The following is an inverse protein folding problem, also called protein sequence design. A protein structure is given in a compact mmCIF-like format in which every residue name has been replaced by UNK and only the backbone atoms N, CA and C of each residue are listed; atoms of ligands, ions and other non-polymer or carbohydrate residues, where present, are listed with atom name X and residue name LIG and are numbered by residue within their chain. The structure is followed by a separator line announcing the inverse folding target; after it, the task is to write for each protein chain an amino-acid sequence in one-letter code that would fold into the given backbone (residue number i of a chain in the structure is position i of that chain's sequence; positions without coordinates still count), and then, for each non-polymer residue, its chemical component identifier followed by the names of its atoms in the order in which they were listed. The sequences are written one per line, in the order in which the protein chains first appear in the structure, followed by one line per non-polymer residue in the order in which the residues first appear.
data_IF_394902224907
#
_entry.id   IF_394902224907
#
_cell.length_a   1.000
_cell.length_b   1.000
_cell.length_c   1.000
_cell.angle_alpha   90.00
_cell.angle_beta   90.00
_cell.angle_gamma   90.00
#
_symmetry.space_group_name_H-M   'P 1'
#
loop_
_entity.id
_entity.type
_entity.pdbx_description
1 polymer ?
#
# COMPACT_ATOMS: atom_id res chain seq x y z
N UNK A 1 12.89 -26.29 -0.06
CA UNK A 1 12.90 -25.05 -0.20
C UNK A 1 11.66 -24.53 1.31
N UNK A 2 11.85 -23.80 2.20
CA UNK A 2 11.00 -23.50 3.10
C UNK A 2 10.95 -21.98 2.13
N UNK A 3 9.63 -22.18 1.43
CA UNK A 3 8.28 -21.10 2.09
C UNK A 3 8.01 -20.05 2.75
N UNK A 4 8.48 -18.80 2.40
CA UNK A 4 7.92 -17.60 3.26
C UNK A 4 6.24 -17.45 3.33
N UNK A 5 5.73 -18.42 3.66
CA UNK A 5 4.26 -18.48 3.63
C UNK A 5 4.06 -18.23 5.06
N UNK A 6 3.03 -17.14 5.57
CA UNK A 6 2.43 -16.73 6.68
C UNK A 6 3.12 -16.22 7.93
N UNK A 7 4.31 -15.68 8.05
CA UNK A 7 4.62 -14.69 8.89
C UNK A 7 3.40 -13.47 8.65
N UNK A 8 2.38 -13.47 8.35
CA UNK A 8 1.40 -12.65 8.98
C UNK A 8 1.82 -12.80 10.76
N UNK A 9 2.67 -11.73 11.28
CA UNK A 9 2.66 -10.99 12.41
C UNK A 9 1.56 -10.50 12.77
N UNK A 10 0.00 -11.33 12.78
CA UNK A 10 -0.64 -10.65 13.14
C UNK A 10 -0.89 -10.87 14.51
N UNK A 11 -0.20 -9.59 15.22
CA UNK A 11 -0.21 -9.40 17.16
C UNK A 11 -0.81 -10.00 17.97
N UNK A 12 -2.47 -10.01 17.59
CA UNK A 12 -3.88 -9.71 17.99
C UNK A 12 -4.14 -8.10 17.71
N UNK A 13 -3.51 -7.38 17.03
CA UNK A 13 -3.83 -6.02 16.85
C UNK A 13 -4.70 -6.00 16.10
N UNK A 14 -5.73 -4.99 16.56
CA UNK A 14 -6.63 -4.24 15.28
C UNK A 14 -6.34 -3.79 14.12
N UNK A 15 -6.56 -4.45 13.30
CA UNK A 15 -5.77 -3.87 11.96
C UNK A 15 -6.96 -2.86 11.60
N UNK A 16 -6.60 -1.41 11.34
CA UNK A 16 -6.98 -0.31 10.83
C UNK A 16 -7.63 -0.54 9.61
N UNK A 17 -8.37 1.03 9.24
CA UNK A 17 -9.16 0.80 7.95
C UNK A 17 -7.73 1.19 6.68
N UNK A 18 -7.00 1.97 6.90
CA UNK A 18 -5.88 2.14 5.95
C UNK A 18 -5.23 0.97 5.68
N UNK A 19 -4.79 0.45 6.73
CA UNK A 19 -3.63 -1.09 6.72
C UNK A 19 -4.73 -2.06 5.64
N UNK A 20 -5.56 -2.37 5.96
CA UNK A 20 -6.94 -2.96 5.12
C UNK A 20 -6.69 -2.91 3.82
N UNK A 21 -6.72 -1.49 3.66
CA UNK A 21 -6.88 -1.29 2.32
C UNK A 21 -5.42 -1.25 1.52
N UNK A 22 -4.17 -1.18 1.84
CA UNK A 22 -3.32 -1.36 1.48
C UNK A 22 -2.69 -2.61 1.27
N UNK A 23 -2.92 -3.81 2.45
CA UNK A 23 -3.21 -5.35 2.61
C UNK A 23 -3.93 -5.87 1.08
N UNK A 24 -4.93 -5.31 1.10
CA UNK A 24 -6.09 -5.75 -0.12
C UNK A 24 -5.37 -5.46 -1.01
N UNK A 25 -4.88 -4.13 -1.65
CA UNK A 25 -3.97 -3.51 -3.08
C UNK A 25 -2.70 -4.55 -2.96
N UNK A 26 -1.63 -5.05 -1.95
CA UNK A 26 -0.27 -5.17 -2.36
C UNK A 26 -0.95 -6.77 -2.78
N UNK A 27 -1.99 -7.45 -1.72
CA UNK A 27 -1.94 -9.00 -2.12
C UNK A 27 -2.79 -8.99 -3.74
N UNK A 28 -3.33 -8.44 -4.27
CA UNK A 28 -4.00 -7.98 -5.14
C UNK A 28 -3.07 -7.34 -6.29
N UNK A 29 -1.71 -7.58 -6.22
CA UNK A 29 -0.97 -6.89 -7.35
C UNK A 29 -0.42 -8.37 -7.93
N UNK A 30 -0.62 -7.84 -9.48
CA UNK A 30 -0.50 -9.04 -10.13
C UNK A 30 0.52 -8.98 -11.66
N UNK A 31 1.49 -7.42 -10.87
CA UNK A 31 2.83 -7.73 -11.52
C UNK A 31 4.30 -8.12 -10.61
N UNK A 32 5.43 -8.40 -11.52
CA UNK A 32 6.25 -8.79 -11.51
C UNK A 32 6.81 -7.99 -9.99
N UNK A 33 7.35 -8.61 -9.12
CA UNK A 33 7.71 -7.92 -7.63
C UNK A 33 9.07 -7.64 -7.53
N UNK A 34 9.82 -7.30 -7.85
CA UNK A 34 11.16 -6.99 -8.40
C UNK A 34 11.70 -6.00 -6.91
N UNK A 35 12.77 -6.07 -6.39
CA UNK A 35 13.44 -5.52 -5.06
C UNK A 35 12.89 -4.10 -4.77
N UNK A 36 12.56 -3.03 -5.76
CA UNK A 36 12.16 -2.08 -5.69
C UNK A 36 10.67 -2.28 -4.77
N UNK A 37 9.77 -2.78 -5.88
CA UNK A 37 8.32 -2.70 -5.84
C UNK A 37 8.22 -3.04 -4.22
N UNK A 38 8.83 -4.36 -3.95
CA UNK A 38 9.28 -5.02 -2.34
C UNK A 38 9.07 -3.95 -1.20
N UNK A 39 10.11 -2.93 -1.47
CA UNK A 39 10.18 -1.77 -0.71
C UNK A 39 9.33 -1.15 -0.74
N UNK A 40 8.71 -0.13 -2.29
CA UNK A 40 7.94 1.08 -2.30
C UNK A 40 6.33 0.27 -0.81
N UNK A 41 5.95 -1.03 -1.62
CA UNK A 41 5.03 -1.85 -0.44
C UNK A 41 5.48 -1.97 0.80
N UNK A 42 6.22 -2.30 1.13
CA UNK A 42 6.25 -2.35 2.66
C UNK A 42 6.35 -0.72 3.31
N UNK A 43 6.99 0.07 2.29
CA UNK A 43 6.81 1.76 3.16
C UNK A 43 5.53 2.12 2.61
N UNK A 44 4.25 1.42 2.16
CA UNK A 44 3.01 1.94 2.21
C UNK A 44 2.27 0.78 3.05
N UNK A 45 2.80 -0.15 3.46
CA UNK A 45 2.16 -0.98 4.80
C UNK A 45 2.36 -0.58 5.96
N UNK A 46 3.59 0.13 6.34
CA UNK A 46 4.03 0.81 7.30
C UNK A 46 3.05 2.27 7.51
N UNK A 47 3.56 3.14 6.65
CA UNK A 47 2.69 4.28 6.29
C UNK A 47 0.75 3.98 6.66
N UNK A 48 0.63 3.13 6.34
CA UNK A 48 -0.78 2.84 6.34
C UNK A 48 -1.11 2.85 7.91
N UNK A 49 -0.27 1.97 8.89
CA UNK A 49 -0.26 1.64 10.12
C UNK A 49 -0.34 2.79 11.13
N UNK A 50 0.72 3.27 10.47
CA UNK A 50 0.88 5.26 11.47
C UNK A 50 -0.06 6.14 11.04
N UNK A 51 -0.42 5.90 10.14
CA UNK A 51 -1.72 6.61 9.78
C UNK A 51 -3.41 6.29 10.25
N UNK A 52 -3.58 4.96 10.55
CA UNK A 52 -4.56 4.43 11.58
C UNK A 52 -4.06 4.67 12.94
N UNK A 53 -2.69 4.65 13.33
CA UNK A 53 -2.66 5.18 14.72
C UNK A 53 -3.26 6.47 15.09
N UNK A 54 -2.72 7.29 14.40
CA UNK A 54 -2.64 8.28 14.02
C UNK A 54 -4.18 9.27 14.38
N UNK A 55 -4.73 8.64 13.51
CA UNK A 55 -6.18 8.94 13.39
C UNK A 55 -6.99 8.43 14.64
N UNK A 56 -6.35 7.23 15.17
CA UNK A 56 -6.97 6.70 16.69
C UNK A 56 -6.59 7.78 17.74
N UNK A 57 -5.86 8.79 17.59
CA UNK A 57 -5.42 9.30 18.45
C UNK A 57 -5.73 10.67 18.45
N UNK A 58 -6.32 11.34 17.31
CA UNK A 58 -6.94 12.22 16.73
C UNK A 58 -5.74 12.96 16.19
N UNK A 59 -4.77 12.76 15.40
CA UNK A 59 -3.58 13.46 15.15
C UNK A 59 -3.42 13.78 14.07
N UNK A 60 -2.55 14.63 12.79
CA UNK A 60 -2.72 15.30 11.75
C UNK A 60 -2.43 13.77 10.99
N UNK A 61 -2.78 13.69 9.92
CA UNK A 61 -2.31 12.88 9.09
C UNK A 61 -1.82 13.04 8.00
N UNK A 62 -1.31 14.15 7.40
CA UNK A 62 -1.79 14.89 6.44
C UNK A 62 -0.07 14.76 5.77
N UNK A 63 0.85 14.58 6.12
CA UNK A 63 2.33 14.03 5.79
C UNK A 63 2.62 12.63 5.52
N UNK A 64 1.85 11.55 6.66
CA UNK A 64 1.98 10.25 6.38
C UNK A 64 1.12 9.97 4.87
N UNK A 65 -0.13 10.75 4.51
CA UNK A 65 -1.13 10.51 3.88
C UNK A 65 -0.41 11.11 2.28
N UNK A 66 0.60 12.00 2.44
CA UNK A 66 0.96 12.43 1.72
C UNK A 66 2.06 11.55 1.14
N UNK A 67 2.77 10.99 2.00
CA UNK A 67 3.83 10.08 1.42
C UNK A 67 3.41 8.39 1.24
N UNK A 68 1.96 8.16 1.55
CA UNK A 68 1.33 6.94 0.95
C UNK A 68 1.02 7.27 -0.57
N UNK A 69 0.53 8.52 -1.03
CA UNK A 69 0.21 8.35 -2.31
C UNK A 69 1.42 8.62 -3.25
N UNK A 70 2.43 9.01 -2.74
CA UNK A 70 3.49 9.44 -3.39
C UNK A 70 4.18 7.71 -3.84
N UNK A 71 4.46 7.25 -2.69
CA UNK A 71 4.41 5.75 -3.05
C UNK A 71 3.61 5.49 -4.11
N UNK A 72 2.35 4.71 -3.74
CA UNK A 72 1.07 4.29 -4.67
C UNK A 72 1.33 5.70 -6.83
N UNK A 73 1.65 6.46 -6.59
CA UNK A 73 1.97 6.88 -7.62
C UNK A 73 3.70 6.49 -8.08
N UNK A 74 5.24 6.32 -7.60
CA UNK A 74 6.00 5.75 -7.70
C UNK A 74 5.90 4.27 -8.47
N UNK A 75 4.68 3.04 -7.92
CA UNK A 75 4.39 2.39 -8.09
C UNK A 75 3.53 2.43 -9.41
N UNK A 76 2.83 2.80 -9.48
CA UNK A 76 2.11 3.38 -11.14
C UNK A 76 2.81 3.47 -11.79
N UNK A 77 4.15 4.64 -12.24
CA UNK A 77 4.86 5.07 -12.84
C UNK A 77 5.80 3.85 -13.14
N UNK A 78 6.57 3.19 -12.58
CA UNK A 78 7.13 1.74 -13.00
C UNK A 78 6.04 0.76 -13.58
N UNK A 79 4.90 0.45 -13.32
CA UNK A 79 3.66 -0.19 -14.01
C UNK A 79 3.95 0.30 -15.35
N UNK A 80 3.70 1.29 -15.42
CA UNK A 80 3.24 2.32 -17.08
C UNK A 80 4.61 2.09 -17.52
N UNK A 81 5.94 2.42 -16.61
CA UNK A 81 7.26 1.79 -17.99
C UNK A 81 7.38 0.41 -17.98
N UNK A 82 6.84 -0.28 -17.46
CA UNK A 82 6.99 -1.84 -17.39
C UNK A 82 5.96 -2.34 -18.79
N UNK A 83 4.84 -2.19 -18.59
CA UNK A 83 3.50 -2.66 -19.44
C UNK A 83 2.99 -2.04 -20.33
N UNK A 84 3.90 -0.46 -20.56
CA UNK A 84 3.02 0.80 -21.27
C UNK A 84 2.02 1.37 -21.21
N UNK A 85 0.84 2.05 -21.79
CA UNK A 85 -0.02 3.22 -21.15
C UNK A 85 -1.10 2.64 -20.60
N UNK A 86 -1.28 1.27 -20.98
CA UNK A 86 -2.37 0.72 -21.27
C UNK A 86 -3.30 -0.20 -19.50
N UNK A 87 -3.66 0.93 -18.71
CA UNK A 87 -4.85 0.35 -18.04
C UNK A 87 -4.26 -0.54 -16.52
N UNK A 88 -3.63 0.20 -15.39
CA UNK A 88 -3.65 0.32 -13.89
C UNK A 88 -5.07 0.50 -13.53
N UNK A 89 -5.93 -0.58 -13.56
CA UNK A 89 -7.62 -0.48 -12.36
C UNK A 89 -7.39 -0.74 -11.53
N UNK A 90 -5.97 -1.08 -10.52
CA UNK A 90 -6.01 -1.46 -9.67
C UNK A 90 -5.37 -0.06 -8.67
N UNK A 91 -4.50 0.54 -9.00
CA UNK A 91 -3.94 1.75 -8.97
C UNK A 91 -5.30 2.96 -8.98
N UNK A 92 -6.05 3.03 -9.90
CA UNK A 92 -7.25 3.62 -10.27
C UNK A 92 -8.08 3.35 -8.96
N UNK A 93 -8.72 2.19 -8.96
CA UNK A 93 -9.59 1.78 -7.79
C UNK A 93 -9.27 2.27 -6.31
N UNK A 94 -7.77 2.39 -6.10
CA UNK A 94 -7.25 2.58 -4.55
C UNK A 94 -7.34 4.32 -4.79
N UNK A 95 -6.83 4.94 -5.53
CA UNK A 95 -7.42 6.07 -5.61
C UNK A 95 -8.31 6.89 -5.40
N UNK A 96 -9.57 6.10 -6.01
CA UNK A 96 -10.92 6.52 -6.01
C UNK A 96 -11.45 5.88 -4.55
N UNK A 97 -10.73 5.12 -4.09
CA UNK A 97 -11.25 4.71 -2.57
C UNK A 97 -10.53 5.42 -1.39
N UNK A 98 -9.40 6.18 -2.26
CA UNK A 98 -8.76 7.22 -0.96
C UNK A 98 -9.41 8.83 -0.94
N UNK A 99 -10.22 8.96 -1.85
CA UNK A 99 -10.72 9.99 -2.14
C UNK A 99 -12.04 10.36 -0.82
N UNK A 100 -12.20 11.40 0.26
CA UNK A 100 -13.23 11.77 0.91
C UNK A 100 -14.27 12.16 -0.06
#
# INVERSE_FOLDING_TARGET
MPMFEGMDEDTGRDIGPMERTINGFVQGYQGEVDPYRQVIMAGMKSLARNIDSQTKRGREISRNMGALLDCVRELRQMDQATMGPEDDEATRKLLEMMKL
#
